data_IF_867829623510
#
_entry.id   IF_867829623510
#
_cell.length_a   1.000
_cell.length_b   1.000
_cell.length_c   1.000
_cell.angle_alpha   90.00
_cell.angle_beta   90.00
_cell.angle_gamma   90.00
#
_symmetry.space_group_name_H-M   'P 1'
#
loop_
_entity.id
_entity.type
_entity.pdbx_description
1 polymer ?
#
# COMPACT_ATOMS: atom_id res chain seq x y z
N UNK A 1 -13.15 3.00 -11.77
CA UNK A 1 -11.91 2.32 -11.60
C UNK A 1 -10.54 2.91 -12.09
N UNK A 2 -10.09 3.42 -10.45
CA UNK A 2 -8.59 4.27 -11.15
C UNK A 2 -7.99 3.32 -12.23
N UNK A 3 -7.10 3.92 -13.48
CA UNK A 3 -6.31 4.28 -13.86
C UNK A 3 -5.02 3.26 -13.35
N UNK A 4 -4.32 2.78 -13.73
CA UNK A 4 -2.86 2.25 -13.68
C UNK A 4 -2.22 3.00 -13.01
N UNK A 5 -1.70 4.18 -13.58
CA UNK A 5 -1.01 5.31 -13.29
C UNK A 5 -1.51 6.12 -12.06
N UNK A 6 -2.69 5.87 -11.50
CA UNK A 6 -3.24 6.43 -10.38
C UNK A 6 -2.80 6.13 -9.31
N UNK A 7 -2.92 4.24 -9.69
CA UNK A 7 -2.74 3.00 -8.55
C UNK A 7 -1.25 3.61 -8.22
N UNK A 8 0.16 3.70 -9.02
CA UNK A 8 1.32 3.40 -9.07
C UNK A 8 1.77 4.64 -8.49
N UNK A 9 1.27 6.04 -8.81
CA UNK A 9 1.25 7.56 -8.07
C UNK A 9 0.90 7.44 -6.93
N UNK A 10 -0.18 6.77 -6.27
CA UNK A 10 -0.86 6.88 -5.00
C UNK A 10 0.42 5.57 -3.97
N UNK A 11 0.83 4.56 -5.13
CA UNK A 11 1.52 3.45 -4.00
C UNK A 11 2.96 4.24 -4.11
N UNK A 12 3.54 5.07 -4.56
CA UNK A 12 4.88 6.25 -4.54
C UNK A 12 4.16 7.04 -3.59
N UNK A 13 3.67 7.53 -3.31
CA UNK A 13 2.76 8.72 -2.13
C UNK A 13 3.02 7.50 -0.91
N UNK A 14 2.47 7.03 -0.71
CA UNK A 14 2.27 5.66 0.37
C UNK A 14 4.04 5.42 1.11
N UNK A 15 4.78 4.97 -0.07
CA UNK A 15 5.81 4.52 0.52
C UNK A 15 6.74 5.68 0.56
N UNK A 16 6.63 6.66 0.27
CA UNK A 16 7.34 7.96 0.73
C UNK A 16 6.60 8.46 2.06
N UNK A 17 6.00 8.07 3.21
CA UNK A 17 4.78 8.23 4.07
C UNK A 17 6.47 7.82 5.29
N UNK A 18 6.90 9.21 5.96
CA UNK A 18 8.27 8.90 6.90
C UNK A 18 7.39 7.52 7.86
N UNK A 19 6.43 7.71 8.37
CA UNK A 19 6.01 7.02 9.37
C UNK A 19 6.10 5.60 9.21
N UNK A 20 6.39 4.94 7.83
CA UNK A 20 6.46 4.12 7.62
C UNK A 20 8.16 3.35 7.40
N UNK A 21 9.04 4.50 7.84
CA UNK A 21 10.25 4.01 7.77
C UNK A 21 10.09 4.05 9.63
N UNK A 22 9.52 4.24 10.12
CA UNK A 22 9.89 4.28 12.18
C UNK A 22 9.94 2.81 11.77
N UNK A 23 10.38 2.55 13.15
CA UNK A 23 10.17 1.34 14.17
C UNK A 23 8.52 0.83 13.67
N UNK A 24 8.41 -0.78 13.87
CA UNK A 24 7.00 -0.98 14.39
C UNK A 24 6.69 -0.22 15.78
N UNK A 25 5.35 0.00 15.65
CA UNK A 25 4.63 0.79 17.00
C UNK A 25 3.61 -0.81 17.35
N UNK A 26 2.96 -0.38 18.49
CA UNK A 26 2.05 -1.27 18.86
C UNK A 26 1.02 -0.89 19.29
N UNK A 27 -0.11 -1.24 20.59
CA UNK A 27 -1.18 -0.38 21.19
C UNK A 27 -0.33 -0.31 22.32
N UNK A 28 0.72 -1.06 22.98
CA UNK A 28 1.24 -0.28 24.37
C UNK A 28 1.99 0.65 24.28
N UNK A 29 3.11 0.61 23.06
CA UNK A 29 4.12 2.37 23.07
C UNK A 29 3.50 3.32 22.33
N UNK A 30 2.35 2.94 21.19
CA UNK A 30 2.49 4.24 20.56
C UNK A 30 1.25 3.76 19.94
N UNK A 31 -0.01 4.02 20.50
CA UNK A 31 -1.58 2.95 19.32
C UNK A 31 -1.67 4.11 18.11
N UNK A 32 -1.34 5.60 18.33
CA UNK A 32 -1.70 6.09 17.22
C UNK A 32 -0.69 5.70 15.87
N UNK A 33 0.48 5.83 16.68
CA UNK A 33 1.30 5.13 15.26
C UNK A 33 1.41 3.99 14.68
N UNK A 34 0.63 3.19 15.86
CA UNK A 34 0.49 1.37 15.08
C UNK A 34 -0.75 1.24 14.22
N UNK A 35 -1.80 2.12 14.38
CA UNK A 35 -2.78 2.46 13.72
C UNK A 35 -2.42 3.19 11.75
N UNK A 36 -1.84 3.72 12.06
CA UNK A 36 -1.31 4.88 11.26
C UNK A 36 -0.30 3.74 10.11
N UNK A 37 0.37 2.82 10.88
CA UNK A 37 1.44 1.98 10.19
C UNK A 37 0.41 0.91 9.35
N UNK A 38 -0.53 0.01 10.27
CA UNK A 38 -1.03 -0.75 9.24
C UNK A 38 -2.06 -0.13 8.79
N UNK A 39 -2.66 1.00 8.74
CA UNK A 39 -3.44 1.17 7.25
C UNK A 39 -2.51 1.44 6.04
N UNK A 40 -1.46 2.57 6.29
CA UNK A 40 -0.71 2.45 5.45
C UNK A 40 -0.23 1.30 4.63
N UNK A 41 0.71 0.42 5.14
CA UNK A 41 0.66 -1.11 5.43
C UNK A 41 0.28 -2.33 3.96
N UNK A 42 -1.32 -1.91 5.16
CA UNK A 42 -2.60 -1.96 4.04
C UNK A 42 -3.24 -1.94 3.20
N UNK A 43 -3.14 -0.58 2.63
CA UNK A 43 -3.23 -0.02 1.14
C UNK A 43 -2.10 -0.50 0.29
N UNK A 44 -0.90 -0.17 0.95
CA UNK A 44 0.80 -0.60 -0.39
C UNK A 44 0.20 -2.24 -1.11
N UNK A 45 -0.09 -3.02 0.62
CA UNK A 45 -0.30 -4.59 -0.10
C UNK A 45 -1.34 -4.24 -0.77
N UNK A 46 -2.91 -3.63 -0.69
CA UNK A 46 -4.09 -4.24 -1.59
C UNK A 46 -4.09 -3.36 -3.15
N UNK A 47 -3.33 -2.37 -3.28
CA UNK A 47 -2.71 -1.63 -4.57
C UNK A 47 -1.95 -2.44 -5.16
N UNK A 48 -0.61 -2.79 -4.78
CA UNK A 48 0.29 -4.37 -4.84
C UNK A 48 -0.35 -5.22 -5.37
N UNK A 49 -1.64 -5.52 -4.34
CA UNK A 49 -2.55 -7.01 -4.88
C UNK A 49 -3.16 -6.68 -6.33
N UNK A 50 -3.98 -5.40 -6.53
CA UNK A 50 -5.01 -5.23 -7.57
C UNK A 50 -3.61 -4.65 -9.00
N UNK A 51 -2.52 -4.58 -8.57
CA UNK A 51 -2.04 -4.60 -9.98
C UNK A 51 -1.26 -5.51 -10.78
N UNK A 52 -0.82 -6.40 -9.63
CA UNK A 52 -0.48 -7.71 -10.07
C UNK A 52 -1.57 -8.55 -10.86
N UNK A 53 -2.56 -8.40 -10.14
CA UNK A 53 -4.32 -8.97 -10.64
C UNK A 53 -5.02 -8.36 -11.83
N UNK A 54 -4.20 -7.00 -11.63
CA UNK A 54 -4.81 -6.49 -13.40
C UNK A 54 -3.23 -6.83 -14.44
N UNK A 55 -2.43 -7.11 -13.82
CA UNK A 55 -1.38 -7.92 -15.36
C UNK A 55 -1.76 -9.24 -15.78
N UNK A 56 -1.62 -10.52 -14.66
CA UNK A 56 -2.11 -11.43 -15.03
C UNK A 56 -3.29 -12.13 -15.80
N UNK A 57 -4.25 -10.59 -16.05
CA UNK A 57 -5.38 -10.76 -16.53
C UNK A 57 -5.34 -10.34 -18.49
N UNK A 58 -4.20 -9.70 -17.79
CA UNK A 58 -3.67 -9.06 -19.44
C UNK A 58 -3.00 -10.60 -20.16
N UNK A 59 -2.35 -10.64 -19.82
CA UNK A 59 -1.38 -12.36 -20.01
C UNK A 59 -2.16 -13.18 -20.43
N UNK A 60 -3.39 -13.44 -19.73
CA UNK A 60 -4.18 -14.29 -20.12
C UNK A 60 -5.17 -14.56 -21.35
N UNK A 61 -5.45 -12.95 -21.84
CA UNK A 61 -6.28 -12.43 -22.77
C UNK A 61 -5.70 -12.42 -24.32
N UNK A 62 -4.26 -12.71 -24.11
CA UNK A 62 -3.15 -12.76 -25.33
C UNK A 62 -3.20 -14.19 -26.27
#
# INVERSE_FOLDING_TARGET
MKTRAEIEKRLAALKADERLSYPPANVFTNAPLALIQVALKNEVMALTWVLKESEEKKESKE
#
